data_IF_394016541401
#
_entry.id   IF_394016541401
#
_cell.length_a   1.000
_cell.length_b   1.000
_cell.length_c   1.000
_cell.angle_alpha   90.00
_cell.angle_beta   90.00
_cell.angle_gamma   90.00
#
_symmetry.space_group_name_H-M   'P 1'
#
loop_
_entity.id
_entity.type
_entity.pdbx_description
1 polymer ?
#
# COMPACT_ATOMS: atom_id res chain seq x y z
N UNK A 1 21.43 21.05 -1.01
CA UNK A 1 19.94 20.68 -0.40
C UNK A 1 19.69 20.29 0.14
N UNK A 2 18.59 20.96 1.12
CA UNK A 2 17.88 20.79 2.70
C UNK A 2 16.94 19.94 2.30
N UNK A 3 17.11 18.89 2.93
CA UNK A 3 16.36 17.69 3.32
C UNK A 3 15.24 18.51 4.62
N UNK A 4 14.00 18.49 4.68
CA UNK A 4 12.66 18.45 5.24
C UNK A 4 12.06 17.40 5.43
N UNK A 5 11.88 17.01 7.37
CA UNK A 5 11.03 15.28 7.14
C UNK A 5 9.96 16.05 7.83
N UNK A 6 8.48 15.49 7.11
CA UNK A 6 7.22 15.58 7.53
C UNK A 6 6.82 14.44 8.42
N UNK A 7 6.92 14.24 9.51
CA UNK A 7 6.77 12.79 10.55
C UNK A 7 5.17 13.12 11.00
N UNK A 8 5.02 11.89 11.98
CA UNK A 8 4.11 11.73 13.08
C UNK A 8 4.24 11.47 14.47
N UNK A 9 5.13 11.96 15.10
CA UNK A 9 5.49 11.94 16.62
C UNK A 9 4.57 11.91 17.63
N UNK A 10 3.94 12.71 17.44
CA UNK A 10 2.26 12.14 18.50
C UNK A 10 1.25 10.73 17.91
N UNK A 11 1.87 9.78 17.35
CA UNK A 11 1.43 8.87 17.14
C UNK A 11 2.60 7.40 16.80
N UNK A 12 3.63 7.97 17.10
CA UNK A 12 5.07 7.63 17.69
C UNK A 12 5.73 7.03 16.40
N UNK A 13 5.42 7.71 15.29
CA UNK A 13 6.08 7.32 13.95
C UNK A 13 7.18 8.37 13.34
N UNK A 14 8.33 8.09 13.07
CA UNK A 14 9.39 9.09 12.99
C UNK A 14 9.88 8.71 11.81
N UNK A 15 10.52 9.83 11.17
CA UNK A 15 11.31 9.89 10.09
C UNK A 15 12.73 10.69 10.48
N UNK A 16 14.03 10.07 10.41
CA UNK A 16 15.46 10.02 10.37
C UNK A 16 16.07 10.48 9.49
N UNK A 17 16.70 11.50 9.28
CA UNK A 17 17.42 11.69 7.57
C UNK A 17 19.07 11.35 7.91
N UNK A 18 19.62 11.47 6.41
CA UNK A 18 20.83 11.25 6.85
C UNK A 18 22.20 11.56 7.74
N UNK A 19 22.00 13.00 8.03
CA UNK A 19 22.75 14.04 9.23
C UNK A 19 22.44 13.70 10.58
N UNK A 20 21.36 12.54 10.98
CA UNK A 20 21.01 12.02 12.13
C UNK A 20 22.28 10.89 12.33
N UNK A 21 22.95 11.14 13.54
CA UNK A 21 24.06 9.97 14.24
C UNK A 21 23.55 8.28 13.80
N UNK A 22 22.09 8.38 14.19
CA UNK A 22 21.61 7.13 13.73
C UNK A 22 21.26 6.40 12.69
N UNK A 23 21.19 7.31 11.41
CA UNK A 23 20.82 6.56 10.38
C UNK A 23 21.91 5.57 9.81
N UNK A 24 23.19 5.62 10.10
CA UNK A 24 23.72 4.81 8.83
C UNK A 24 24.06 3.45 9.78
N UNK A 25 23.96 3.82 10.88
CA UNK A 25 23.69 2.36 12.14
C UNK A 25 22.04 1.59 11.66
N UNK A 26 21.36 2.37 11.85
CA UNK A 26 19.95 1.36 11.33
C UNK A 26 19.85 1.55 10.12
N UNK A 27 20.26 2.04 9.19
CA UNK A 27 20.50 1.16 7.81
C UNK A 27 21.26 0.31 7.80
N UNK A 28 22.43 -0.08 8.45
CA UNK A 28 23.02 -1.43 8.53
C UNK A 28 22.35 -2.37 9.27
N UNK A 29 21.58 -1.94 10.21
CA UNK A 29 20.48 -2.93 10.92
C UNK A 29 19.21 -3.56 9.58
N UNK A 30 18.77 -2.68 9.00
CA UNK A 30 17.70 -2.81 8.15
C UNK A 30 18.46 -3.84 6.71
N UNK A 31 19.60 -3.74 6.45
CA UNK A 31 20.35 -4.35 5.65
C UNK A 31 21.24 -5.66 6.25
N UNK A 32 21.02 -5.70 7.31
CA UNK A 32 21.71 -6.79 7.86
C UNK A 32 20.37 -7.63 8.50
N UNK A 33 21.06 -9.13 7.59
CA UNK A 33 20.09 -10.53 7.78
C UNK A 33 20.25 -11.60 8.55
N UNK A 34 19.41 -12.57 8.97
CA UNK A 34 19.78 -13.84 9.73
C UNK A 34 20.01 -14.47 8.97
N UNK A 35 20.89 -15.64 9.22
CA UNK A 35 20.76 -17.09 8.36
C UNK A 35 20.09 -17.47 8.07
N UNK A 36 19.76 -18.12 6.62
CA UNK A 36 19.11 -18.70 5.87
C UNK A 36 17.57 -17.68 5.05
N UNK A 37 18.08 -16.24 5.19
CA UNK A 37 17.02 -15.81 4.03
C UNK A 37 17.97 -14.93 2.96
N UNK A 38 17.45 -15.31 1.68
CA UNK A 38 18.38 -14.17 0.67
C UNK A 38 18.54 -12.89 1.00
N UNK A 39 20.00 -12.69 0.88
CA UNK A 39 20.53 -11.16 0.52
C UNK A 39 19.41 -10.39 0.20
N UNK A 40 19.12 -9.09 0.38
CA UNK A 40 18.48 -7.67 0.01
C UNK A 40 19.79 -7.93 -1.31
N UNK A 41 19.50 -7.80 -2.72
CA UNK A 41 20.40 -7.38 -3.58
C UNK A 41 21.07 -5.70 -3.57
N UNK A 42 22.31 -5.85 -3.64
CA UNK A 42 23.11 -4.31 -3.01
C UNK A 42 22.10 -3.16 -4.08
N UNK A 43 21.29 -3.34 -4.90
CA UNK A 43 20.80 -2.27 -5.85
C UNK A 43 19.39 -1.80 -5.15
N UNK A 44 18.90 -1.94 -4.31
CA UNK A 44 17.56 -1.71 -3.52
C UNK A 44 17.90 -0.71 -2.93
N UNK A 45 19.09 -0.44 -2.61
CA UNK A 45 19.61 1.27 -1.30
C UNK A 45 20.22 1.84 -2.51
N UNK A 46 19.92 2.49 -3.14
CA UNK A 46 20.62 3.45 -4.14
C UNK A 46 21.34 4.47 -3.21
N UNK A 47 22.29 4.82 -2.91
CA UNK A 47 23.17 5.81 -2.93
C UNK A 47 22.90 6.99 -2.63
N UNK A 48 23.02 6.98 -4.22
CA UNK A 48 22.69 8.55 -4.92
C UNK A 48 21.15 8.79 -4.49
N UNK A 49 20.80 8.01 -3.93
CA UNK A 49 19.34 8.66 -3.47
C UNK A 49 19.33 9.31 -1.72
N UNK A 50 20.45 9.14 -1.03
CA UNK A 50 20.63 9.27 0.48
C UNK A 50 20.46 10.85 0.84
N UNK A 51 20.44 11.65 -0.02
CA UNK A 51 20.33 13.06 0.39
C UNK A 51 18.76 13.90 0.40
N UNK A 52 17.98 12.49 0.07
CA UNK A 52 16.50 12.68 -0.03
C UNK A 52 15.70 11.67 1.37
N UNK A 53 16.55 10.69 1.63
CA UNK A 53 16.26 9.37 2.40
C UNK A 53 15.76 9.70 3.94
N UNK A 54 15.12 8.97 4.25
CA UNK A 54 14.98 9.17 5.35
C UNK A 54 15.08 7.26 6.19
N UNK A 55 15.47 7.01 7.24
CA UNK A 55 14.88 6.11 7.91
C UNK A 55 13.49 5.93 8.72
N UNK A 56 12.51 5.37 7.92
CA UNK A 56 10.79 5.51 9.05
C UNK A 56 11.04 4.35 10.18
N UNK A 57 10.57 4.85 10.88
CA UNK A 57 10.42 4.16 12.26
C UNK A 57 9.32 3.69 12.96
N UNK A 58 8.36 2.67 13.42
CA UNK A 58 7.29 2.41 13.61
C UNK A 58 7.36 2.23 15.28
N UNK A 59 7.34 3.10 16.35
CA UNK A 59 7.51 3.32 17.36
C UNK A 59 5.87 3.67 18.37
N UNK A 60 5.39 3.27 17.50
CA UNK A 60 3.62 3.44 18.12
C UNK A 60 3.36 2.18 18.97
N UNK A 61 4.00 1.39 18.87
CA UNK A 61 3.12 0.29 19.58
C UNK A 61 2.30 -0.68 18.71
N UNK A 62 1.47 0.01 17.58
CA UNK A 62 1.02 -0.95 16.91
C UNK A 62 1.50 -1.62 15.40
N UNK A 63 0.81 -2.23 14.73
CA UNK A 63 1.41 -2.58 13.35
C UNK A 63 0.39 -1.82 12.24
N UNK A 64 1.71 -1.21 11.36
CA UNK A 64 1.12 -0.16 9.82
C UNK A 64 0.67 -1.38 8.93
N UNK A 65 -0.12 -1.40 8.37
CA UNK A 65 -0.63 -2.25 7.49
C UNK A 65 -0.90 -1.16 6.22
N UNK A 66 -0.91 0.10 6.07
CA UNK A 66 -0.87 0.46 5.14
C UNK A 66 -0.22 1.91 5.26
N UNK A 67 0.39 2.45 4.16
CA UNK A 67 1.37 3.66 4.52
C UNK A 67 1.43 4.54 2.82
N UNK A 68 1.34 6.01 2.90
CA UNK A 68 1.66 6.64 2.00
C UNK A 68 2.87 7.63 2.51
N UNK A 69 3.54 7.92 1.42
CA UNK A 69 4.63 9.36 1.24
C UNK A 69 4.47 10.04 0.46
N UNK A 70 4.61 11.61 0.50
CA UNK A 70 4.84 12.01 -0.54
C UNK A 70 6.39 13.07 -0.43
N UNK A 71 6.86 12.81 -1.38
CA UNK A 71 8.23 13.46 -1.67
C UNK A 71 7.60 15.02 -2.19
N UNK A 72 8.01 15.95 -1.81
CA UNK A 72 8.40 17.32 -2.92
C UNK A 72 9.24 17.40 -3.38
N UNK A 73 9.70 18.59 -4.22
CA UNK A 73 11.00 18.29 -4.90
C UNK A 73 10.74 20.11 -4.54
N UNK A 74 11.82 20.92 -4.78
CA UNK A 74 12.32 22.80 -4.74
C UNK A 74 13.04 22.32 -5.38
N UNK A 75 13.24 23.14 -6.76
CA UNK A 75 14.47 22.75 -7.97
C UNK A 75 15.03 24.52 -7.62
N UNK A 76 16.44 24.45 -8.11
CA UNK A 76 16.81 25.58 -7.85
C UNK A 76 16.06 27.20 -8.37
N UNK A 77 15.07 27.05 -9.21
CA UNK A 77 14.42 27.95 -9.65
C UNK A 77 13.11 28.03 -8.94
N UNK A 78 12.85 27.32 -7.92
CA UNK A 78 11.60 27.88 -6.88
C UNK A 78 10.58 26.63 -7.61
N UNK A 79 10.57 26.05 -8.63
CA UNK A 79 9.57 25.28 -8.92
C UNK A 79 9.33 24.15 -8.39
N UNK A 80 8.03 23.70 -8.18
CA UNK A 80 8.08 22.67 -6.88
C UNK A 80 7.11 21.58 -7.67
N UNK A 81 7.81 20.12 -7.62
CA UNK A 81 7.32 18.93 -7.85
C UNK A 81 7.04 17.82 -7.18
N UNK A 82 6.27 17.01 -7.25
CA UNK A 82 5.85 16.17 -6.03
C UNK A 82 5.88 14.24 -6.46
N UNK A 83 6.02 14.10 -5.70
CA UNK A 83 5.91 11.92 -5.74
C UNK A 83 5.59 11.65 -4.62
N UNK A 84 4.51 10.95 -5.20
CA UNK A 84 3.98 10.02 -3.98
C UNK A 84 4.38 8.31 -4.06
N UNK A 85 4.08 7.70 -3.11
CA UNK A 85 4.47 6.27 -3.09
C UNK A 85 2.86 5.75 -1.83
N UNK A 86 2.72 4.89 -2.22
CA UNK A 86 1.61 4.11 -1.33
C UNK A 86 1.39 2.73 -1.14
N UNK A 87 1.31 2.09 -0.20
CA UNK A 87 0.71 0.71 0.04
C UNK A 87 -0.80 0.34 0.49
N UNK A 88 -1.14 -0.63 0.64
CA UNK A 88 -2.56 -0.92 0.89
C UNK A 88 -3.89 -0.60 0.12
N UNK A 89 -3.45 -0.62 -1.28
CA UNK A 89 -4.46 0.28 -2.31
C UNK A 89 -4.79 -1.47 -3.41
N UNK A 90 -5.97 -1.49 -3.94
CA UNK A 90 -7.07 -2.41 -4.47
C UNK A 90 -6.20 -3.29 -5.48
N UNK A 91 -4.71 -3.19 -5.65
CA UNK A 91 -3.88 -4.27 -6.26
C UNK A 91 -2.69 -5.08 -5.44
N UNK A 92 -3.17 -5.39 -4.03
CA UNK A 92 -2.28 -5.51 -2.98
C UNK A 92 -2.94 -6.57 -2.10
N UNK A 93 -3.33 -7.87 -1.55
CA UNK A 93 -3.60 -7.96 -0.46
C UNK A 93 -3.47 -7.27 0.84
N UNK A 94 -4.02 -6.87 1.82
CA UNK A 94 -3.82 -6.43 3.28
C UNK A 94 -4.86 -7.02 3.73
N UNK A 95 -3.95 -6.54 5.27
CA UNK A 95 -4.96 -7.02 6.35
C UNK A 95 -6.19 -6.09 6.70
N UNK A 96 -5.93 -4.81 5.75
CA UNK A 96 -7.25 -4.38 5.65
C UNK A 96 -8.73 -4.51 4.94
N UNK A 97 -7.71 -5.44 4.05
CA UNK A 97 -9.11 -5.75 3.07
C UNK A 97 -9.11 -7.04 3.04
N UNK A 98 -9.51 -7.85 4.06
CA UNK A 98 -9.22 -9.66 4.13
C UNK A 98 -10.15 -10.59 3.21
N UNK A 99 -10.54 -9.96 2.61
CA UNK A 99 -11.67 -10.45 1.76
C UNK A 99 -11.04 -11.91 0.82
N UNK A 100 -11.59 -13.17 1.24
CA UNK A 100 -10.85 -14.13 0.29
C UNK A 100 -9.62 -14.59 0.65
N UNK A 101 -8.97 -13.82 1.76
CA UNK A 101 -7.85 -14.33 2.26
C UNK A 101 -7.78 -15.49 2.95
N UNK A 102 -7.53 -17.02 2.98
CA UNK A 102 -6.76 -17.98 3.79
C UNK A 102 -6.05 -17.40 5.17
N UNK A 103 -6.62 -18.04 6.21
CA UNK A 103 -5.80 -18.00 7.31
C UNK A 103 -4.14 -17.86 7.41
N UNK A 104 -4.08 -18.76 6.56
CA UNK A 104 -2.65 -19.15 6.29
C UNK A 104 -2.09 -17.59 5.79
N UNK A 105 -2.51 -17.52 4.81
CA UNK A 105 -2.02 -15.72 3.93
C UNK A 105 -2.09 -15.07 4.71
N UNK A 106 -3.00 -14.82 5.31
CA UNK A 106 -3.45 -13.55 6.28
C UNK A 106 -1.88 -13.60 7.43
N UNK A 107 -1.66 -15.04 7.72
CA UNK A 107 0.03 -14.73 8.51
C UNK A 107 0.86 -14.37 7.76
N UNK A 108 1.22 -15.39 6.52
CA UNK A 108 2.05 -14.58 5.53
C UNK A 108 2.43 -13.17 5.43
N UNK A 109 0.87 -12.27 5.36
CA UNK A 109 1.25 -11.01 5.36
C UNK A 109 1.01 -10.07 6.16
N UNK A 110 0.88 -10.49 7.59
CA UNK A 110 1.01 -10.24 8.94
C UNK A 110 2.52 -10.01 8.80
N UNK A 111 3.53 -10.57 8.59
CA UNK A 111 4.52 -10.92 8.40
C UNK A 111 5.63 -10.23 7.21
N UNK A 112 4.97 -10.13 5.97
CA UNK A 112 5.52 -9.89 4.73
C UNK A 112 5.27 -8.48 4.10
N UNK A 113 3.67 -7.88 4.89
CA UNK A 113 3.69 -6.69 3.82
C UNK A 113 3.26 -5.81 5.09
N UNK A 114 3.36 -6.15 6.55
CA UNK A 114 2.66 -4.98 7.63
C UNK A 114 4.10 -4.44 8.09
N UNK A 115 4.20 -3.55 8.30
CA UNK A 115 5.37 -2.97 9.43
C UNK A 115 5.35 -3.27 10.82
N UNK A 116 5.94 -4.06 11.54
CA UNK A 116 5.86 -4.10 12.56
C UNK A 116 5.99 -3.28 13.49
N UNK A 117 5.19 -3.08 14.88
CA UNK A 117 5.86 -2.21 16.03
C UNK A 117 7.35 -2.60 16.17
N UNK A 118 8.14 -1.33 16.75
CA UNK A 118 9.48 -1.82 16.98
C UNK A 118 10.52 -1.30 15.36
N UNK A 119 9.55 -1.62 14.12
CA UNK A 119 10.31 -1.96 12.66
C UNK A 119 10.60 -1.18 12.40
N UNK A 120 12.43 -0.73 11.16
CA UNK A 120 12.35 0.24 10.80
C UNK A 120 12.79 -0.22 9.18
N UNK A 121 12.31 0.95 8.42
CA UNK A 121 12.32 0.63 6.62
C UNK A 121 12.97 1.97 6.51
N UNK A 122 14.02 1.55 5.44
CA UNK A 122 14.56 2.79 4.51
C UNK A 122 13.89 3.28 3.72
N UNK A 123 13.58 4.34 3.34
CA UNK A 123 12.44 5.07 2.20
C UNK A 123 13.31 6.14 1.55
N UNK A 124 13.40 5.97 0.24
CA UNK A 124 14.35 7.38 -0.83
C UNK A 124 14.30 6.56 -2.23
N UNK A 125 14.57 7.89 -3.00
CA UNK A 125 13.96 7.12 -4.43
C UNK A 125 12.45 7.13 -4.90
N UNK A 126 11.56 6.91 -3.88
CA UNK A 126 10.38 6.52 -4.34
C UNK A 126 10.03 5.00 -3.92
N UNK A 127 10.93 4.04 -3.21
CA UNK A 127 11.33 3.23 -2.63
C UNK A 127 11.12 3.07 -1.14
N UNK A 128 10.61 1.83 -0.34
CA UNK A 128 10.43 1.80 0.59
C UNK A 128 10.98 0.27 1.04
N UNK A 129 12.33 0.30 1.84
CA UNK A 129 13.29 -1.13 1.93
C UNK A 129 13.19 -1.43 3.33
N UNK A 130 13.26 -2.99 3.86
CA UNK A 130 13.65 -3.54 4.80
C UNK A 130 12.56 -4.54 5.38
N UNK A 131 12.77 -5.28 6.58
CA UNK A 131 11.68 -6.56 6.53
C UNK A 131 11.51 -6.04 8.29
N UNK A 132 10.81 -7.19 8.50
CA UNK A 132 10.44 -7.30 9.88
C UNK A 132 11.35 -7.74 11.32
N UNK A 133 12.45 -8.58 10.55
CA UNK A 133 13.57 -9.11 10.99
C UNK A 133 14.34 -7.97 12.19
N UNK A 134 13.98 -7.15 12.30
CA UNK A 134 14.65 -5.97 13.30
C UNK A 134 14.09 -5.85 14.38
N UNK A 135 12.68 -6.96 14.57
CA UNK A 135 11.84 -7.25 15.32
C UNK A 135 11.86 -8.49 16.14
N UNK A 136 12.11 -9.30 14.87
CA UNK A 136 11.59 -10.76 15.07
C UNK A 136 12.06 -11.93 13.89
N UNK A 137 12.30 -13.33 13.89
CA UNK A 137 12.38 -13.70 12.55
C UNK A 137 11.21 -14.06 12.30
N UNK A 138 10.66 -14.87 11.37
CA UNK A 138 9.73 -15.10 10.92
C UNK A 138 9.73 -16.75 10.76
N UNK A 139 8.46 -17.17 11.52
CA UNK A 139 8.10 -18.38 11.85
C UNK A 139 7.81 -19.34 10.54
N UNK A 140 7.78 -20.49 10.78
CA UNK A 140 8.62 -21.35 9.65
C UNK A 140 7.18 -20.93 8.68
N UNK A 141 5.85 -21.12 9.10
CA UNK A 141 4.73 -20.64 8.17
C UNK A 141 5.14 -19.24 7.16
N UNK A 142 5.62 -18.52 8.12
CA UNK A 142 5.73 -17.28 7.04
C UNK A 142 6.95 -17.17 6.47
N UNK A 143 7.71 -18.16 6.12
CA UNK A 143 9.11 -17.95 5.29
C UNK A 143 8.50 -17.86 4.23
N UNK A 144 7.61 -19.00 3.65
CA UNK A 144 7.38 -18.99 2.31
C UNK A 144 6.00 -18.03 1.55
N UNK A 145 5.72 -17.35 2.41
CA UNK A 145 5.06 -15.50 2.07
C UNK A 145 6.22 -14.57 1.23
N UNK A 146 6.25 -14.91 -0.25
CA UNK A 146 7.31 -14.15 -0.59
C UNK A 146 7.61 -12.46 -0.23
N UNK A 147 8.97 -12.48 0.38
CA UNK A 147 9.60 -11.72 0.82
C UNK A 147 8.84 -10.41 -0.18
N UNK A 148 8.12 -9.46 -0.02
CA UNK A 148 7.78 -8.15 -0.63
C UNK A 148 9.32 -7.28 -0.67
N UNK A 149 10.27 -7.39 -1.18
CA UNK A 149 11.44 -6.68 -1.78
C UNK A 149 10.93 -5.37 -2.47
N UNK A 150 10.94 -3.98 -2.13
CA UNK A 150 11.06 -2.83 -2.67
C UNK A 150 9.60 -2.81 -2.96
N UNK A 151 8.64 -1.94 -2.12
CA UNK A 151 7.38 -1.72 -2.59
C UNK A 151 7.81 0.07 -3.54
N UNK A 152 7.36 0.04 -4.94
CA UNK A 152 8.01 1.15 -5.73
C UNK A 152 9.11 1.16 -6.54
N UNK A 153 8.49 1.43 -7.93
CA UNK A 153 9.11 1.20 -9.23
C UNK A 153 9.74 2.77 -8.97
N UNK A 154 11.03 2.59 -8.62
CA UNK A 154 11.89 3.91 -8.61
C UNK A 154 11.59 4.79 -10.19
N UNK A 155 11.60 5.80 -10.44
CA UNK A 155 11.75 6.62 -11.60
C UNK A 155 12.49 6.03 -12.35
N UNK A 156 12.23 5.42 -13.78
CA UNK A 156 13.88 5.34 -14.39
C UNK A 156 14.13 6.15 -14.96
N UNK A 157 14.55 7.37 -14.00
CA UNK A 157 15.79 8.37 -14.10
C UNK A 157 15.56 8.73 -12.79
N UNK A 158 17.23 8.92 -12.26
CA UNK A 158 17.60 9.13 -10.77
C UNK A 158 17.43 10.80 -10.94
N UNK A 159 17.31 11.21 -9.82
CA UNK A 159 16.86 12.61 -9.48
C UNK A 159 18.39 13.25 -9.39
N UNK A 160 18.66 13.94 -10.25
CA UNK A 160 19.62 14.69 -10.05
C UNK A 160 19.58 15.66 -8.47
N UNK A 161 20.20 15.09 -7.98
CA UNK A 161 20.04 15.81 -6.56
C UNK A 161 20.91 17.16 -6.54
N UNK A 162 21.68 17.30 -7.61
CA UNK A 162 22.35 19.07 -7.29
C UNK A 162 21.32 20.09 -7.87
N UNK A 163 20.31 19.73 -8.76
CA UNK A 163 19.65 20.40 -9.29
C UNK A 163 18.73 21.50 -8.15
N UNK A 164 18.65 20.73 -7.03
CA UNK A 164 17.37 20.63 -5.96
C UNK A 164 18.30 21.32 -4.41
N UNK A 165 17.23 22.76 -4.48
CA UNK A 165 17.47 23.69 -3.20
C UNK A 165 17.12 22.81 -2.24
N UNK A 166 15.80 22.39 -2.05
CA UNK A 166 14.82 21.40 -0.80
C UNK A 166 14.59 20.43 -1.76
N UNK A 167 14.13 19.06 -0.61
CA UNK A 167 13.01 18.14 -0.71
C UNK A 167 12.32 17.85 0.70
N UNK A 168 11.37 17.89 0.51
CA UNK A 168 10.20 17.24 1.48
C UNK A 168 9.91 15.54 2.08
N UNK A 169 10.24 15.05 2.67
CA UNK A 169 9.73 13.79 2.45
C UNK A 169 8.55 13.88 3.58
N UNK A 170 7.10 13.54 3.42
CA UNK A 170 6.21 13.26 4.18
C UNK A 170 5.75 12.31 4.42
N UNK A 171 5.56 11.66 5.95
CA UNK A 171 4.52 10.47 5.67
C UNK A 171 3.06 11.18 6.10
N UNK A 172 2.28 10.96 4.89
CA UNK A 172 0.96 11.70 5.07
C UNK A 172 0.18 10.71 5.06
N UNK A 173 -0.23 9.30 5.55
CA UNK A 173 -0.92 8.97 6.03
C UNK A 173 -0.41 7.15 6.97
N UNK A 174 -0.71 7.04 7.60
CA UNK A 174 -0.76 5.54 7.91
C UNK A 174 -1.96 4.90 8.40
N UNK A 175 -2.28 3.34 7.85
CA UNK A 175 -3.40 2.51 8.41
C UNK A 175 -2.44 1.34 9.69
N UNK A 176 -3.22 1.90 10.60
CA UNK A 176 -2.68 0.39 11.37
C UNK A 176 -3.89 -0.58 11.67
N UNK A 177 -3.12 -2.11 11.27
CA UNK A 177 -3.92 -3.13 11.40
C UNK A 177 -5.24 -3.01 12.54
N UNK A 178 -5.46 -1.97 13.00
CA UNK A 178 -7.33 -2.20 13.86
C UNK A 178 -7.59 -1.00 13.26
N UNK A 179 -7.69 -0.84 11.88
CA UNK A 179 -8.52 0.21 11.31
C UNK A 179 -8.37 1.64 11.73
N UNK A 180 -7.47 1.82 12.61
CA UNK A 180 -7.20 3.25 12.93
C UNK A 180 -6.23 4.17 12.08
N UNK A 181 -6.60 5.15 11.32
CA UNK A 181 -5.87 6.22 10.93
C UNK A 181 -5.06 7.70 11.54
N UNK A 182 -3.99 7.54 10.75
CA UNK A 182 -2.96 8.91 11.55
C UNK A 182 -2.18 9.04 9.99
N UNK A 183 -2.66 10.83 9.77
CA UNK A 183 -1.97 11.94 8.92
C UNK A 183 -2.65 12.50 8.27
N UNK A 184 -1.91 13.54 7.75
CA UNK A 184 -2.72 15.29 6.83
C UNK A 184 -3.69 14.14 5.52
N UNK A 185 -3.56 12.92 5.12
CA UNK A 185 -4.02 12.40 4.06
C UNK A 185 -4.10 12.85 2.58
N UNK A 186 -3.16 13.72 2.26
CA UNK A 186 -2.94 14.58 1.12
C UNK A 186 -2.70 13.63 -0.60
N UNK A 187 -2.59 12.23 -0.31
CA UNK A 187 -2.37 11.74 -1.35
C UNK A 187 -3.86 10.76 -1.34
N UNK A 188 -4.34 10.69 -0.50
CA UNK A 188 -5.96 10.23 -0.18
C UNK A 188 -6.19 9.06 -0.11
N UNK A 189 -4.97 8.14 0.83
CA UNK A 189 -5.06 6.82 1.60
C UNK A 189 -5.90 6.27 2.21
N UNK A 190 -6.23 7.15 2.67
CA UNK A 190 -8.22 6.60 3.85
C UNK A 190 -9.15 6.81 2.50
N UNK A 191 -9.36 7.53 1.80
CA UNK A 191 -10.23 6.99 0.97
C UNK A 191 -10.31 5.93 0.10
N UNK A 192 -8.80 5.74 -0.44
CA UNK A 192 -8.50 4.73 -1.05
C UNK A 192 -8.81 3.12 -0.08
N UNK A 193 -8.59 3.32 0.85
CA UNK A 193 -8.42 1.63 1.84
C UNK A 193 -10.14 1.53 2.27
N UNK A 194 -10.68 2.91 2.84
CA UNK A 194 -11.71 3.16 3.55
C UNK A 194 -13.27 2.44 2.44
N UNK A 195 -13.06 3.00 0.58
CA UNK A 195 -13.79 2.80 -0.25
C UNK A 195 -13.70 1.55 -0.78
N UNK A 196 -11.94 0.98 -1.02
CA UNK A 196 -11.97 -0.31 -1.08
C UNK A 196 -13.00 -1.42 -0.32
N UNK A 197 -12.88 -1.58 0.85
CA UNK A 197 -13.13 -2.17 1.91
C UNK A 197 -14.85 -2.11 1.84
N UNK A 198 -15.43 -1.01 1.35
CA UNK A 198 -16.84 -0.61 1.83
C UNK A 198 -17.43 -1.41 0.20
N UNK A 199 -16.62 -0.94 -1.02
CA UNK A 199 -17.25 -1.81 -2.42
C UNK A 199 -17.28 -3.16 -2.59
N UNK A 200 -15.97 -3.81 -1.98
CA UNK A 200 -15.45 -4.82 -2.26
C UNK A 200 -16.52 -5.48 -0.94
N UNK A 201 -17.46 -5.27 -0.14
CA UNK A 201 -18.47 -6.07 0.69
C UNK A 201 -19.76 -5.78 0.32
N UNK A 202 -19.74 -4.58 -0.66
CA UNK A 202 -21.22 -4.39 -1.43
C UNK A 202 -20.90 -5.51 -2.52
N UNK A 203 -19.97 -5.82 -3.27
CA UNK A 203 -19.93 -6.48 -4.11
C UNK A 203 -20.27 -7.86 -3.69
N UNK A 204 -19.35 -8.23 -2.88
CA UNK A 204 -19.64 -9.38 -1.72
C UNK A 204 -21.03 -10.09 -1.45
N UNK A 205 -21.97 -8.84 -0.61
CA UNK A 205 -23.43 -9.03 -0.90
C UNK A 205 -24.11 -8.89 -2.14
N UNK A 206 -24.01 -8.22 -2.94
CA UNK A 206 -24.71 -8.39 -4.46
C UNK A 206 -24.45 -9.53 -4.82
N UNK A 207 -23.42 -10.31 -4.50
CA UNK A 207 -23.34 -11.57 -5.50
C UNK A 207 -23.79 -12.75 -4.27
N UNK A 208 -23.44 -12.53 -3.04
CA UNK A 208 -24.22 -13.80 -1.74
C UNK A 208 -25.81 -13.38 -2.10
N UNK A 209 -26.52 -12.32 -2.01
CA UNK A 209 -27.98 -12.47 -1.80
C UNK A 209 -28.59 -12.41 -3.03
N UNK A 210 -28.29 -12.44 -4.21
CA UNK A 210 -28.56 -13.20 -5.94
C UNK A 210 -28.64 -14.04 -6.29
N UNK A 211 -26.77 -14.85 -5.45
CA UNK A 211 -27.17 -16.50 -5.69
C UNK A 211 -27.96 -17.12 -4.68
N UNK A 212 -28.23 -16.49 -3.66
CA UNK A 212 -29.60 -17.07 -2.76
C UNK A 212 -30.72 -16.61 -3.26
N UNK A 213 -31.04 -16.00 -4.48
CA UNK A 213 -32.32 -16.30 -4.85
C UNK A 213 -33.01 -16.84 -6.33
N UNK A 214 -31.73 -16.87 -6.48
CA UNK A 214 -31.30 -17.84 -8.11
C UNK A 214 -31.24 -16.65 -9.34
N UNK A 215 -30.85 -15.64 -8.93
CA UNK A 215 -30.72 -14.80 -9.94
C UNK A 215 -29.57 -15.53 -11.21
N UNK A 216 -30.27 -15.45 -12.34
CA UNK A 216 -28.91 -15.50 -13.52
C UNK A 216 -27.81 -14.96 -12.91
N UNK A 217 -26.78 -15.41 -13.78
CA UNK A 217 -25.29 -14.43 -13.72
C UNK A 217 -25.01 -13.64 -14.41
N UNK A 218 -25.80 -13.53 -15.60
CA UNK A 218 -26.15 -11.97 -16.44
C UNK A 218 -26.35 -10.89 -15.57
N UNK A 219 -27.73 -11.41 -15.23
CA UNK A 219 -28.46 -10.25 -14.07
C UNK A 219 -27.50 -9.77 -13.06
N UNK A 220 -26.64 -10.58 -12.15
CA UNK A 220 -25.38 -10.36 -11.48
C UNK A 220 -24.14 -9.47 -11.65
N UNK A 221 -24.25 -10.23 -12.98
CA UNK A 221 -22.85 -9.45 -13.47
C UNK A 221 -23.41 -7.87 -13.87
N UNK A 222 -24.30 -7.43 -14.54
CA UNK A 222 -25.04 -6.05 -14.43
C UNK A 222 -25.24 -5.54 -13.35
N UNK A 223 -25.53 -6.18 -12.42
CA UNK A 223 -25.21 -5.75 -10.94
C UNK A 223 -24.12 -4.99 -9.86
N UNK A 224 -23.07 -6.00 -10.80
CA UNK A 224 -21.46 -5.97 -10.18
C UNK A 224 -21.10 -4.86 -11.05
N UNK A 225 -21.54 -4.66 -12.07
CA UNK A 225 -20.66 -3.56 -12.73
C UNK A 225 -21.55 -1.89 -12.60
N UNK A 226 -22.74 -1.91 -12.35
CA UNK A 226 -23.47 -0.96 -11.47
C UNK A 226 -22.45 -0.37 -10.13
N UNK A 227 -22.66 -1.58 -9.09
CA UNK A 227 -21.70 -0.77 -7.85
C UNK A 227 -20.31 -0.87 -8.12
N UNK A 228 -19.86 -1.70 -8.99
CA UNK A 228 -18.56 -1.00 -9.28
C UNK A 228 -17.93 0.15 -10.06
N UNK A 229 -19.13 0.57 -10.51
CA UNK A 229 -18.89 2.22 -11.77
C UNK A 229 -18.32 1.44 -12.89
N UNK A 230 -18.29 0.83 -13.39
CA UNK A 230 -17.06 -0.02 -14.33
C UNK A 230 -17.05 -1.17 -15.00
N UNK A 231 -16.46 -1.52 -16.13
CA UNK A 231 -16.57 -2.87 -16.77
C UNK A 231 -16.29 -3.98 -15.87
N UNK A 232 -16.69 -4.95 -15.78
CA UNK A 232 -16.82 -6.11 -15.05
C UNK A 232 -16.49 -7.53 -16.39
N UNK A 233 -16.13 -6.88 -17.46
CA UNK A 233 -16.21 -8.25 -18.38
C UNK A 233 -14.84 -8.94 -19.16
N UNK A 234 -14.88 -10.16 -19.30
CA UNK A 234 -13.38 -10.85 -19.16
C UNK A 234 -12.77 -10.61 -20.30
N UNK A 235 -11.51 -9.69 -19.87
CA UNK A 235 -10.35 -9.69 -20.66
C UNK A 235 -10.30 -7.82 -20.79
N UNK A 236 -11.28 -7.36 -19.89
CA UNK A 236 -11.06 -5.94 -19.35
C UNK A 236 -9.34 -5.57 -19.26
N UNK A 237 -8.30 -5.15 -19.45
CA UNK A 237 -7.23 -4.63 -18.95
C UNK A 237 -7.19 -3.69 -17.57
N UNK A 238 -6.91 -3.75 -16.59
CA UNK A 238 -6.55 -3.08 -15.78
C UNK A 238 -6.26 -1.83 -15.70
N UNK A 239 -7.25 -0.40 -15.41
CA UNK A 239 -6.59 0.75 -15.72
C UNK A 239 -5.31 0.92 -15.66
N UNK A 240 -4.19 1.82 -16.71
CA UNK A 240 -3.11 1.94 -16.43
C UNK A 240 -3.38 2.53 -14.93
N UNK A 241 -1.67 2.47 -14.20
CA UNK A 241 -1.90 3.18 -12.61
C UNK A 241 -1.96 4.70 -12.77
N UNK A 242 -2.93 5.42 -12.34
CA UNK A 242 -3.09 6.99 -12.74
C UNK A 242 -1.67 7.34 -12.34
N UNK A 243 -0.90 8.01 -12.76
CA UNK A 243 0.26 8.86 -12.92
C UNK A 243 -0.07 9.38 -11.23
N UNK A 244 0.45 9.80 -9.82
CA UNK A 244 0.11 10.57 -9.13
C UNK A 244 -0.16 11.67 -9.95
N UNK A 245 -1.30 12.53 -9.89
CA UNK A 245 -1.31 14.00 -10.39
C UNK A 245 -0.12 14.55 -9.35
N UNK A 246 0.87 15.19 -10.62
CA UNK A 246 1.25 16.56 -9.95
C UNK A 246 0.24 17.49 -9.01
N UNK A 247 0.85 17.49 -7.77
CA UNK A 247 -0.04 18.40 -6.89
C UNK A 247 -1.99 18.02 -7.19
N UNK A 248 -2.71 17.37 -6.21
CA UNK A 248 -3.71 17.40 -5.93
C UNK A 248 -4.67 16.36 -6.40
N UNK A 249 -4.96 15.18 -6.48
CA UNK A 249 -5.98 14.20 -6.85
C UNK A 249 -6.78 14.51 -5.87
N UNK A 250 -8.07 15.08 -6.44
CA UNK A 250 -9.28 15.23 -5.72
C UNK A 250 -9.76 14.13 -5.26
N UNK A 251 -10.21 14.28 -3.97
CA UNK A 251 -10.83 13.18 -3.61
C UNK A 251 -11.35 11.81 -3.93
N UNK A 252 -12.51 12.83 -5.61
CA UNK A 252 -12.75 11.74 -6.11
C UNK A 252 -11.94 10.82 -7.17
N UNK A 253 -11.23 11.44 -7.69
CA UNK A 253 -10.24 10.13 -8.47
C UNK A 253 -9.70 8.93 -8.35
N UNK A 254 -9.78 9.35 -6.49
CA UNK A 254 -9.31 7.91 -5.70
C UNK A 254 -10.20 6.84 -5.81
N UNK A 255 -11.33 7.71 -5.67
CA UNK A 255 -12.89 6.90 -5.55
C UNK A 255 -13.12 6.19 -6.54
N UNK A 256 -12.98 7.08 -8.01
CA UNK A 256 -12.89 6.43 -9.27
C UNK A 256 -12.28 5.50 -9.64
N UNK A 257 -10.87 5.92 -8.92
CA UNK A 257 -9.96 4.65 -9.54
C UNK A 257 -10.13 3.30 -8.62
N UNK A 258 -10.55 3.19 -7.10
CA UNK A 258 -10.95 2.15 -6.55
C UNK A 258 -11.95 1.12 -7.44
N UNK A 259 -12.99 2.07 -8.04
CA UNK A 259 -14.09 1.61 -8.47
C UNK A 259 -13.93 0.54 -9.70
N UNK A 260 -13.26 1.41 -10.63
CA UNK A 260 -12.31 0.57 -11.63
C UNK A 260 -11.56 0.06 -11.74
N UNK A 261 -10.60 -0.61 -10.61
CA UNK A 261 -9.99 -1.40 -10.24
C UNK A 261 -10.86 -2.96 -9.44
N UNK A 262 -11.40 -2.43 -8.53
CA UNK A 262 -12.24 -3.54 -8.23
C UNK A 262 -13.35 -4.29 -9.90
N UNK A 263 -13.62 -3.42 -10.56
CA UNK A 263 -14.73 -3.96 -11.55
C UNK A 263 -13.60 -4.60 -12.42
N UNK A 264 -11.75 -4.14 -12.90
CA UNK A 264 -10.91 -4.88 -13.59
C UNK A 264 -11.09 -6.20 -12.82
N UNK A 265 -10.50 -6.08 -12.00
CA UNK A 265 -10.69 -7.61 -10.65
C UNK A 265 -11.30 -8.57 -11.06
N UNK A 266 -12.50 -8.26 -11.11
CA UNK A 266 -14.09 -9.05 -11.55
C UNK A 266 -13.49 -10.04 -12.63
N UNK A 267 -13.70 -8.73 -13.77
CA UNK A 267 -13.17 -9.21 -14.85
C UNK A 267 -12.30 -10.05 -15.64
N UNK A 268 -10.94 -10.06 -14.79
CA UNK A 268 -10.15 -11.22 -14.82
C UNK A 268 -10.31 -11.88 -13.87
N UNK A 269 -11.18 -12.26 -13.01
CA UNK A 269 -11.66 -13.01 -11.97
C UNK A 269 -12.65 -14.22 -12.87
N UNK A 270 -13.36 -14.15 -13.48
CA UNK A 270 -14.12 -14.27 -14.72
C UNK A 270 -12.91 -14.64 -15.74
N UNK A 271 -12.47 -14.35 -16.41
CA UNK A 271 -11.60 -14.50 -17.86
C UNK A 271 -10.92 -15.55 -17.18
N UNK A 272 -10.22 -16.60 -16.07
CA UNK A 272 -9.84 -16.96 -14.94
C UNK A 272 -10.55 -18.32 -14.95
N UNK A 273 -11.45 -18.12 -14.16
CA UNK A 273 -12.17 -18.84 -13.58
C UNK A 273 -13.59 -19.33 -13.68
N UNK A 274 -14.10 -18.64 -14.86
CA UNK A 274 -15.53 -18.32 -15.27
C UNK A 274 -16.65 -17.73 -14.71
N UNK A 275 -17.84 -17.86 -15.00
CA UNK A 275 -18.98 -16.98 -14.36
C UNK A 275 -18.92 -17.38 -12.95
N UNK A 276 -19.04 -18.41 -12.92
CA UNK A 276 -20.08 -19.08 -11.23
C UNK A 276 -19.26 -19.34 -10.69
N UNK A 277 -17.84 -19.65 -10.95
CA UNK A 277 -16.97 -19.45 -9.87
C UNK A 277 -16.23 -18.25 -9.35
N UNK A 278 -16.37 -17.26 -10.34
CA UNK A 278 -16.29 -15.99 -9.61
C UNK A 278 -17.58 -15.48 -8.89
N UNK A 279 -18.98 -15.50 -9.10
CA UNK A 279 -20.05 -15.35 -8.38
C UNK A 279 -19.79 -15.82 -7.00
N UNK A 280 -19.16 -17.43 -7.28
CA UNK A 280 -19.43 -18.40 -5.92
C UNK A 280 -17.99 -17.36 -4.97
N UNK A 281 -17.05 -17.15 -5.25
CA UNK A 281 -16.20 -16.72 -4.92
C UNK A 281 -16.55 -15.47 -4.29
N UNK A 282 -17.13 -14.51 -5.21
CA UNK A 282 -17.42 -13.38 -4.69
C UNK A 282 -18.35 -13.13 -3.22
N UNK A 283 -19.46 -14.66 -3.28
CA UNK A 283 -20.53 -14.42 -2.46
C UNK A 283 -20.01 -15.09 -0.89
N UNK A 284 -18.71 -16.15 -1.50
CA UNK A 284 -17.76 -16.26 -0.37
C UNK A 284 -17.56 -15.55 0.66
N UNK A 285 -17.22 -14.26 0.36
CA UNK A 285 -16.60 -12.83 0.87
C UNK A 285 -17.60 -12.21 1.90
N UNK A 286 -19.00 -12.30 1.64
CA UNK A 286 -20.54 -11.94 2.62
C UNK A 286 -19.75 -11.89 4.06
N UNK A 287 -20.25 -11.24 4.69
CA UNK A 287 -19.89 -11.40 6.15
C UNK A 287 -18.24 -11.73 6.51
N UNK A 288 -17.72 -10.91 6.12
CA UNK A 288 -16.21 -10.66 6.26
C UNK A 288 -16.46 -10.03 7.24
N UNK A 289 -15.71 -9.60 8.42
CA UNK A 289 -15.34 -8.69 9.46
C UNK A 289 -14.22 -8.08 9.05
N UNK A 290 -14.55 -6.36 8.90
CA UNK A 290 -13.06 -5.42 8.49
C UNK A 290 -13.16 -4.97 9.82
N UNK A 291 -12.11 -3.79 9.74
CA UNK A 291 -11.44 -3.29 11.30
C UNK A 291 -12.69 -2.14 11.26
N UNK A 292 -12.52 -1.43 12.26
CA UNK A 292 -13.21 -0.68 12.65
C UNK A 292 -12.21 0.82 12.27
N UNK A 293 -12.79 0.98 11.21
CA UNK A 293 -12.28 2.64 10.34
C UNK A 293 -11.97 3.46 10.87
N UNK A 294 -10.84 4.28 11.60
CA UNK A 294 -11.35 6.00 12.21
C UNK A 294 -10.32 6.64 12.41
N UNK A 295 -10.38 8.26 11.85
CA UNK A 295 -9.17 8.33 12.35
C UNK A 295 -8.83 8.58 13.52
N UNK A 296 -7.39 8.94 14.05
CA UNK A 296 -6.77 9.48 15.56
C UNK A 296 -6.73 10.99 15.21
#
# INVERSE_FOLDING_TARGET
MELLLEDLPQHGLWLIGPSSPYYDQWLAEIGSRPDGLPAVPDDFIDESERPGSAIWVNGSGKDVAAWSFVWRYEDLNGRVTSRTVSTGGTATPSLLHPFGLSEDYRRKLRYSSVMLAGSKRWVGGGRVVGSNTDVRQPAEEERSGGMLFGFGRGGDDPMDWSMLRRTTLVLDGVFFVDGTFAGPDQAGLWGRVVHTAEVTAELARIAHEGRARGDAPQVLYALLAEAAKGPVEPGTPPPPPTRPASTGAEVGDAVDEVHRGLGSMIGLMRQHSGDEATLERLASWHGTVLPDFRRL
#
